data_IF_256350023416
#
_entry.id   IF_256350023416
#
_cell.length_a   1.000
_cell.length_b   1.000
_cell.length_c   1.000
_cell.angle_alpha   90.00
_cell.angle_beta   90.00
_cell.angle_gamma   90.00
#
_symmetry.space_group_name_H-M   'P 1'
#
loop_
_entity.id
_entity.type
_entity.pdbx_description
1 polymer ?
#
# COMPACT_ATOMS: atom_id res chain seq x y z
N UNK A 1 -41.17 13.17 -41.26
CA UNK A 1 -40.36 12.07 -40.58
C UNK A 1 -38.72 12.62 -40.30
N UNK A 2 -37.92 13.39 -40.75
CA UNK A 2 -36.48 14.36 -39.99
C UNK A 2 -36.85 14.38 -39.35
N UNK A 3 -38.00 15.62 -38.65
CA UNK A 3 -38.13 16.57 -37.24
C UNK A 3 -38.32 15.14 -36.20
N UNK A 4 -38.70 14.54 -36.14
CA UNK A 4 -38.58 13.52 -35.32
C UNK A 4 -37.61 12.64 -34.95
N UNK A 5 -36.81 12.01 -35.91
CA UNK A 5 -35.63 11.58 -35.61
C UNK A 5 -35.05 12.64 -35.15
N UNK A 6 -35.06 13.95 -35.14
CA UNK A 6 -33.79 14.89 -34.43
C UNK A 6 -34.63 14.42 -33.50
N UNK A 7 -35.34 15.24 -32.66
CA UNK A 7 -36.14 14.87 -31.61
C UNK A 7 -35.89 14.15 -30.60
N UNK A 8 -35.80 12.52 -31.34
CA UNK A 8 -35.30 11.27 -30.37
C UNK A 8 -33.57 11.34 -30.58
N UNK A 9 -32.88 12.24 -31.36
CA UNK A 9 -31.16 12.58 -31.00
C UNK A 9 -30.96 13.03 -29.88
N UNK A 10 -31.83 14.40 -30.02
CA UNK A 10 -32.07 14.85 -28.89
C UNK A 10 -31.91 14.70 -27.79
N UNK A 11 -32.92 14.13 -27.71
CA UNK A 11 -33.88 13.12 -26.45
C UNK A 11 -32.69 12.35 -25.55
N UNK A 12 -32.04 11.68 -26.44
CA UNK A 12 -30.80 10.37 -26.37
C UNK A 12 -29.52 11.13 -25.87
N UNK A 13 -29.43 12.09 -26.36
CA UNK A 13 -27.66 12.94 -26.12
C UNK A 13 -28.33 13.49 -25.10
N UNK A 14 -29.29 14.13 -24.54
CA UNK A 14 -29.48 14.42 -23.07
C UNK A 14 -29.76 13.74 -22.15
N UNK A 15 -29.91 12.16 -22.48
CA UNK A 15 -30.16 11.29 -21.64
C UNK A 15 -28.52 10.79 -21.20
N UNK A 16 -27.75 10.77 -22.08
CA UNK A 16 -26.30 10.18 -21.90
C UNK A 16 -25.60 11.57 -21.50
N UNK A 17 -25.80 12.43 -21.69
CA UNK A 17 -25.55 14.00 -20.56
C UNK A 17 -25.55 13.94 -19.39
N UNK A 18 -26.98 13.18 -19.37
CA UNK A 18 -27.36 13.11 -17.70
C UNK A 18 -26.47 12.22 -17.23
N UNK A 19 -26.73 11.13 -17.98
CA UNK A 19 -26.09 9.53 -17.48
C UNK A 19 -24.51 10.11 -17.02
N UNK A 20 -23.76 10.45 -17.92
CA UNK A 20 -22.48 11.03 -17.83
C UNK A 20 -22.27 11.65 -16.65
N UNK A 21 -23.00 12.74 -16.47
CA UNK A 21 -22.76 13.55 -15.49
C UNK A 21 -23.42 13.14 -13.92
N UNK A 22 -24.07 11.97 -13.77
CA UNK A 22 -24.17 11.33 -12.72
C UNK A 22 -22.63 10.30 -12.56
N UNK A 23 -22.80 9.50 -13.13
CA UNK A 23 -21.58 8.24 -13.33
C UNK A 23 -20.61 8.67 -13.63
N UNK A 24 -19.54 9.49 -14.07
CA UNK A 24 -18.56 9.93 -14.41
C UNK A 24 -17.52 10.63 -12.12
N UNK A 25 -18.51 11.33 -12.08
CA UNK A 25 -18.09 11.45 -10.36
C UNK A 25 -18.29 10.41 -9.10
N UNK A 26 -19.38 9.68 -9.48
CA UNK A 26 -19.12 8.14 -9.00
C UNK A 26 -18.02 7.49 -8.94
N UNK A 27 -18.06 7.55 -10.52
CA UNK A 27 -16.52 6.65 -10.67
C UNK A 27 -15.11 7.27 -10.03
N UNK A 28 -14.96 8.24 -10.37
CA UNK A 28 -13.92 9.16 -9.88
C UNK A 28 -13.47 9.31 -8.34
N UNK A 29 -15.08 9.33 -7.52
CA UNK A 29 -14.90 9.46 -6.20
C UNK A 29 -14.52 8.35 -5.65
N UNK A 30 -14.78 6.81 -5.87
CA UNK A 30 -14.81 5.52 -5.37
C UNK A 30 -13.28 5.28 -5.75
N UNK A 31 -12.71 5.85 -7.45
CA UNK A 31 -11.18 5.10 -7.37
C UNK A 31 -10.44 6.19 -6.39
N UNK A 32 -10.06 7.21 -6.08
CA UNK A 32 -9.49 7.65 -4.93
C UNK A 32 -9.80 6.95 -3.81
N UNK A 33 -10.92 6.51 -2.79
CA UNK A 33 -11.00 6.07 -1.72
C UNK A 33 -10.38 4.25 -1.81
N UNK A 34 -10.70 3.48 -2.57
CA UNK A 34 -10.32 2.13 -3.17
C UNK A 34 -8.71 2.14 -3.27
N UNK A 35 -7.72 3.12 -3.58
CA UNK A 35 -6.66 3.74 -3.51
C UNK A 35 -5.95 3.56 -2.00
N UNK A 36 -6.47 4.40 -1.48
CA UNK A 36 -6.72 4.65 0.39
C UNK A 36 -6.58 3.62 0.49
N UNK A 37 -8.00 2.91 0.60
CA UNK A 37 -7.72 1.53 1.31
C UNK A 37 -6.92 0.69 1.09
N UNK A 38 -6.32 0.65 -0.26
CA UNK A 38 -5.36 -0.06 -0.23
C UNK A 38 -4.09 0.04 0.31
N UNK A 39 -4.24 1.75 0.26
CA UNK A 39 -2.48 1.87 0.98
C UNK A 39 -2.88 1.22 2.36
N UNK A 40 -3.56 1.62 2.82
CA UNK A 40 -3.93 1.42 4.51
C UNK A 40 -3.66 -0.32 4.70
N UNK A 41 -4.14 -1.67 3.40
CA UNK A 41 -4.16 -2.61 3.45
C UNK A 41 -2.83 -3.20 3.53
N UNK A 42 -1.95 -2.86 2.32
CA UNK A 42 -0.70 -3.10 2.78
C UNK A 42 0.01 -2.48 3.71
N UNK A 43 0.00 -0.95 4.06
CA UNK A 43 0.65 -0.47 5.47
C UNK A 43 0.52 -1.64 6.59
N UNK A 44 -0.68 -2.11 6.57
CA UNK A 44 -0.93 -3.21 8.24
C UNK A 44 -0.36 -4.35 7.67
N UNK A 45 -0.26 -4.91 6.62
CA UNK A 45 0.58 -6.05 6.13
C UNK A 45 1.67 -6.08 6.70
N UNK A 46 2.21 -4.71 6.37
CA UNK A 46 4.17 -4.79 6.45
C UNK A 46 4.14 -4.20 7.99
N UNK A 47 3.55 -3.79 8.53
CA UNK A 47 3.26 -3.07 9.93
C UNK A 47 3.51 -4.64 10.66
N UNK A 48 2.17 -5.54 10.84
CA UNK A 48 2.07 -6.93 11.26
C UNK A 48 3.66 -7.80 10.85
N UNK A 49 3.62 -7.51 9.77
CA UNK A 49 5.09 -8.80 9.15
C UNK A 49 6.52 -7.99 9.92
N UNK A 50 6.53 -6.80 9.68
CA UNK A 50 7.64 -6.25 10.50
C UNK A 50 7.36 -6.31 12.33
N UNK A 51 6.58 -6.10 12.47
CA UNK A 51 6.10 -5.98 14.00
C UNK A 51 6.77 -7.64 14.57
N UNK A 52 5.89 -9.28 13.86
CA UNK A 52 6.11 -9.84 14.34
C UNK A 52 7.63 -10.54 13.99
N UNK A 53 8.68 -10.19 13.20
CA UNK A 53 9.73 -10.18 12.97
C UNK A 53 11.02 -9.22 13.74
N UNK A 54 10.01 -8.51 14.23
CA UNK A 54 11.06 -7.78 15.16
C UNK A 54 10.80 -8.36 16.84
N UNK A 55 9.90 -8.81 17.01
CA UNK A 55 9.46 -9.45 17.94
C UNK A 55 10.64 -11.11 18.14
N UNK A 56 10.82 -11.37 17.02
CA UNK A 56 11.49 -12.93 17.05
C UNK A 56 13.43 -11.74 17.11
N UNK A 57 13.55 -10.77 16.71
CA UNK A 57 15.04 -10.29 16.54
C UNK A 57 15.06 -9.93 18.00
N UNK A 58 14.10 -9.12 18.84
CA UNK A 58 14.48 -9.11 20.29
C UNK A 58 14.19 -10.45 21.26
N UNK A 59 13.92 -10.98 20.55
CA UNK A 59 13.72 -12.90 21.58
C UNK A 59 15.48 -13.03 21.46
N UNK A 60 16.51 -12.79 20.67
CA UNK A 60 17.59 -13.18 20.69
C UNK A 60 18.09 -13.40 19.36
N UNK A 61 17.18 -13.27 17.87
CA UNK A 61 17.93 -13.45 16.77
C UNK A 61 18.84 -12.49 16.38
N UNK A 62 18.38 -11.07 16.88
CA UNK A 62 19.43 -10.16 16.72
C UNK A 62 20.84 -10.42 16.96
N UNK A 63 21.36 -11.32 17.49
CA UNK A 63 22.96 -11.85 17.49
C UNK A 63 23.75 -12.22 16.58
N UNK A 64 22.61 -12.59 15.41
CA UNK A 64 23.20 -12.88 14.11
C UNK A 64 23.12 -11.83 13.26
N UNK A 65 23.19 -10.91 13.58
CA UNK A 65 23.29 -9.76 12.98
C UNK A 65 24.34 -8.93 13.52
N UNK A 66 25.35 -8.26 12.23
CA UNK A 66 26.31 -7.42 13.15
C UNK A 66 25.82 -6.00 12.36
N UNK A 67 26.54 -5.09 13.37
CA UNK A 67 26.26 -3.59 13.39
C UNK A 67 26.53 -3.08 11.87
N UNK A 68 25.14 -2.74 11.55
CA UNK A 68 24.65 -2.16 9.82
C UNK A 68 23.88 -2.43 8.95
N UNK A 69 23.33 -2.33 8.06
CA UNK A 69 22.44 -2.69 7.42
C UNK A 69 22.17 -4.26 6.44
N UNK A 70 21.25 -4.99 6.61
CA UNK A 70 21.16 -6.23 6.67
C UNK A 70 19.51 -6.23 5.26
N UNK A 71 18.95 -6.84 4.58
CA UNK A 71 18.63 -7.48 3.76
C UNK A 71 17.78 -9.03 4.03
N UNK A 72 16.80 -8.47 5.05
CA UNK A 72 16.34 -9.50 5.18
C UNK A 72 14.97 -10.59 4.59
N UNK A 73 14.02 -11.46 4.88
CA UNK A 73 13.23 -11.96 4.29
C UNK A 73 12.21 -12.33 5.23
N UNK A 74 11.53 -11.70 5.94
CA UNK A 74 10.24 -12.40 6.90
C UNK A 74 10.05 -13.19 6.82
N UNK A 75 9.64 -14.25 7.73
CA UNK A 75 9.10 -15.42 7.74
C UNK A 75 7.30 -15.41 7.88
N UNK A 76 6.71 -15.57 6.78
CA UNK A 76 5.24 -15.59 6.62
C UNK A 76 4.80 -15.68 5.77
N UNK A 77 3.80 -16.38 5.60
CA UNK A 77 2.64 -16.21 4.33
C UNK A 77 2.19 -14.82 3.73
N UNK A 78 1.89 -14.14 4.86
CA UNK A 78 1.46 -12.68 4.59
C UNK A 78 2.46 -11.76 3.31
N UNK A 79 3.53 -12.20 3.29
CA UNK A 79 4.86 -11.71 2.10
C UNK A 79 4.66 -11.60 1.06
N UNK A 80 3.28 -12.68 0.57
CA UNK A 80 3.02 -12.91 -1.00
C UNK A 80 1.72 -11.95 -1.12
N UNK A 81 1.36 -11.24 -0.07
CA UNK A 81 -0.05 -10.16 0.04
C UNK A 81 0.99 -8.80 -0.25
N UNK A 82 2.01 -8.66 0.17
CA UNK A 82 2.56 -7.16 -0.36
C UNK A 82 3.20 -7.78 -1.74
N UNK A 83 3.11 -5.84 -2.35
CA UNK A 83 3.45 -5.34 -3.13
C UNK A 83 5.64 -6.11 -3.24
N UNK A 84 6.13 -6.18 -4.08
CA UNK A 84 7.29 -6.32 -4.89
C UNK A 84 8.10 -4.79 -4.04
N UNK A 85 9.45 -5.44 -2.49
CA UNK A 85 9.83 -4.50 -2.01
C UNK A 85 10.90 -5.30 -1.28
N UNK A 86 11.65 -4.76 -0.63
CA UNK A 86 12.70 -4.94 0.33
C UNK A 86 12.95 -5.06 1.91
N UNK A 87 12.79 -5.98 2.84
CA UNK A 87 12.80 -5.55 3.85
C UNK A 87 14.71 -5.15 4.47
N UNK A 88 14.59 -4.01 5.24
CA UNK A 88 15.64 -4.05 5.50
C UNK A 88 15.87 -3.41 7.09
N UNK A 89 16.91 -4.21 7.87
CA UNK A 89 17.36 -4.41 8.78
C UNK A 89 18.40 -3.58 9.51
N UNK A 90 17.98 -1.95 9.76
CA UNK A 90 19.44 -1.45 10.19
C UNK A 90 19.58 -1.58 11.62
N UNK A 91 20.82 -2.57 12.28
CA UNK A 91 21.31 -2.70 13.47
C UNK A 91 22.10 -1.42 13.83
N UNK A 92 22.19 -0.42 14.55
CA UNK A 92 22.94 0.02 15.82
C UNK A 92 23.20 -0.40 16.79
N UNK A 93 23.97 0.35 17.80
CA UNK A 93 24.37 -0.14 19.24
C UNK A 93 23.38 -0.03 19.83
N UNK A 94 22.52 1.11 19.92
CA UNK A 94 21.22 1.40 21.26
C UNK A 94 19.94 1.15 20.12
N UNK A 95 19.63 1.13 18.83
CA UNK A 95 19.11 1.23 17.87
C UNK A 95 18.40 -0.08 16.92
N UNK A 96 17.55 -0.05 17.03
CA UNK A 96 17.40 -1.62 15.83
C UNK A 96 16.21 -1.20 14.81
N UNK A 97 16.24 -1.06 13.75
CA UNK A 97 14.99 -0.47 12.84
C UNK A 97 14.82 -1.66 11.81
N UNK A 98 13.71 -1.51 11.67
CA UNK A 98 13.30 -2.57 10.56
C UNK A 98 12.53 -1.92 9.92
N UNK A 99 12.41 -1.87 8.28
CA UNK A 99 11.87 -0.77 7.16
C UNK A 99 11.13 -2.06 6.20
N UNK A 100 10.38 -2.05 5.36
CA UNK A 100 10.01 -2.53 4.61
C UNK A 100 9.42 -1.45 3.33
N UNK A 101 10.31 -1.23 2.22
CA UNK A 101 10.21 -0.71 1.18
C UNK A 101 10.30 -0.99 -0.18
N UNK A 102 8.87 -0.50 -0.18
CA UNK A 102 8.47 -0.98 -1.94
C UNK A 102 9.22 -0.54 -2.94
N UNK A 103 9.89 -1.30 -4.10
CA UNK A 103 10.18 -0.66 -5.41
C UNK A 103 9.86 0.37 -5.83
N UNK A 104 8.56 0.61 -5.63
CA UNK A 104 7.74 1.92 -6.13
C UNK A 104 7.65 2.26 -5.12
N UNK A 105 8.38 3.30 -4.52
CA UNK A 105 8.33 4.25 -3.86
C UNK A 105 7.02 4.63 -3.64
N UNK A 106 6.76 5.90 -4.62
CA UNK A 106 5.74 6.34 -5.00
C UNK A 106 4.71 6.00 -4.97
N UNK A 107 4.23 5.15 -4.73
CA UNK A 107 2.60 4.51 -4.75
C UNK A 107 2.08 4.58 -3.01
N UNK A 108 3.15 3.73 -2.00
CA UNK A 108 2.92 3.09 -0.76
C UNK A 108 3.46 3.52 0.37
N UNK A 109 5.03 4.41 0.31
CA UNK A 109 5.91 4.99 0.93
C UNK A 109 6.92 3.91 1.79
N UNK A 110 7.63 4.24 2.52
CA UNK A 110 8.36 3.56 3.26
C UNK A 110 7.14 3.31 4.97
N UNK A 111 7.69 1.82 5.16
CA UNK A 111 6.80 1.67 6.23
C UNK A 111 8.10 0.73 7.20
N UNK A 112 8.26 1.40 8.69
CA UNK A 112 8.99 1.14 9.50
C UNK A 112 8.98 0.96 11.27
N UNK A 113 9.50 0.20 11.52
CA UNK A 113 9.69 0.11 13.26
C UNK A 113 11.30 0.47 13.70
N UNK A 114 11.00 0.97 14.80
CA UNK A 114 12.07 1.56 15.72
C UNK A 114 11.97 1.19 16.79
N UNK A 115 12.88 0.26 17.58
CA UNK A 115 13.27 -0.22 18.82
C UNK A 115 14.67 0.71 19.43
N UNK A 116 14.48 1.24 20.38
CA UNK A 116 15.43 1.49 21.32
C UNK A 116 15.84 0.30 22.14
N UNK A 117 17.29 -0.32 22.34
CA UNK A 117 17.67 -1.11 22.47
C UNK A 117 18.59 -0.60 24.33
N UNK A 118 17.86 -1.19 25.47
CA UNK A 118 17.99 -0.50 26.68
C UNK A 118 19.05 -1.43 27.25
#
# INVERSE_FOLDING_TARGET
MAKRLAFLQLDVAIALTVLALVFIPLSVSSSGGLDLARRHYFEAVALQLIDGEMDVLLAGERQKYTTGEHRIKPVGEAVQNLPEGEFVLSVQDEKLTLAWMPKKLAKWGRVERVVELK
#
